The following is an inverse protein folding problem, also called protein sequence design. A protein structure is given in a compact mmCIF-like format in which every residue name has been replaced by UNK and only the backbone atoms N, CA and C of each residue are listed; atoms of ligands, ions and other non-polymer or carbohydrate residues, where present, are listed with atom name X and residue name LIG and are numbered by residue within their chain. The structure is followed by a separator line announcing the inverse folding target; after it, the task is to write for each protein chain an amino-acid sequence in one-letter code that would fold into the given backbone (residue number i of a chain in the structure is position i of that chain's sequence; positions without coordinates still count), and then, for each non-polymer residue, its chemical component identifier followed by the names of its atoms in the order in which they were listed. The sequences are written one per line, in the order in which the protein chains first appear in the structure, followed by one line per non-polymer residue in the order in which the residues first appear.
data_IF_416660530968
#
_entry.id   IF_416660530968
#
_cell.length_a   1.000
_cell.length_b   1.000
_cell.length_c   1.000
_cell.angle_alpha   90.00
_cell.angle_beta   90.00
_cell.angle_gamma   90.00
#
_symmetry.space_group_name_H-M   'P 1'
#
loop_
_entity.id
_entity.type
_entity.pdbx_description
1 polymer ?
#
# COMPACT_ATOMS: atom_id res chain seq x y z
N UNK A 1 60.83 19.31 -5.13
CA UNK A 1 59.08 19.45 -5.33
C UNK A 1 59.15 19.93 -3.86
N UNK A 2 57.98 20.63 -4.00
CA UNK A 2 57.32 20.82 -2.66
C UNK A 2 56.71 19.85 -2.25
N UNK A 3 56.72 19.13 -1.07
CA UNK A 3 55.65 17.98 -0.99
C UNK A 3 54.47 18.38 -0.05
N UNK A 4 53.70 18.10 -0.70
CA UNK A 4 52.34 18.36 0.25
C UNK A 4 52.81 17.92 1.81
N UNK A 5 52.20 19.14 2.77
CA UNK A 5 52.53 18.31 4.59
C UNK A 5 51.34 17.75 4.63
N UNK A 6 51.22 17.23 6.20
CA UNK A 6 50.16 16.52 6.34
C UNK A 6 49.17 17.46 7.35
N UNK A 7 49.60 18.35 7.32
CA UNK A 7 48.41 19.74 7.70
C UNK A 7 47.58 19.86 6.65
N UNK A 8 48.02 20.51 5.60
CA UNK A 8 47.42 20.46 4.67
C UNK A 8 46.20 19.51 4.17
N UNK A 9 46.75 18.50 3.73
CA UNK A 9 45.89 17.65 3.67
C UNK A 9 44.91 17.03 4.44
N UNK A 10 45.14 17.23 5.79
CA UNK A 10 44.20 16.99 7.14
C UNK A 10 43.29 17.90 6.96
N UNK A 11 43.50 19.18 6.70
CA UNK A 11 42.60 20.27 6.28
C UNK A 11 41.78 19.98 5.26
N UNK A 12 41.87 19.97 4.32
CA UNK A 12 40.98 19.82 3.06
C UNK A 12 40.17 18.54 3.86
N UNK A 13 40.47 17.10 4.16
CA UNK A 13 39.53 16.22 4.21
C UNK A 13 38.41 16.34 5.19
N UNK A 14 38.91 17.22 6.72
CA UNK A 14 38.37 17.93 7.50
C UNK A 14 36.93 18.75 6.91
N UNK A 15 37.73 19.51 6.03
CA UNK A 15 36.02 20.28 5.28
C UNK A 15 35.02 19.57 4.60
N UNK A 16 35.78 17.81 3.76
CA UNK A 16 35.31 17.27 3.19
C UNK A 16 34.10 16.66 4.02
N UNK A 17 34.30 15.84 4.97
CA UNK A 17 34.18 15.80 5.93
C UNK A 17 32.55 16.62 6.30
N UNK A 18 32.50 17.39 6.87
CA UNK A 18 31.54 18.61 7.10
C UNK A 18 30.68 18.93 5.95
N UNK A 19 31.54 19.13 4.95
CA UNK A 19 30.21 19.04 3.53
C UNK A 19 29.65 17.96 3.43
N UNK A 20 30.50 16.75 3.84
CA UNK A 20 29.23 15.58 3.68
C UNK A 20 28.17 15.15 4.50
N UNK A 21 28.51 15.73 5.18
CA UNK A 21 27.50 15.18 6.37
C UNK A 21 26.20 16.26 7.07
N UNK A 22 26.76 17.60 6.21
CA UNK A 22 25.47 18.42 5.87
C UNK A 22 24.93 18.11 4.38
N UNK A 23 25.23 17.62 3.38
CA UNK A 23 24.51 16.86 1.89
C UNK A 23 24.08 15.80 2.22
N UNK A 24 24.54 14.50 3.13
CA UNK A 24 23.86 13.23 3.08
C UNK A 24 22.77 13.22 3.69
N UNK A 25 22.26 14.11 4.78
CA UNK A 25 20.66 13.84 5.01
C UNK A 25 19.63 14.09 4.21
N UNK A 26 20.42 15.63 3.55
CA UNK A 26 19.37 16.35 2.69
C UNK A 26 19.47 15.03 1.34
N UNK A 27 20.14 14.56 1.01
CA UNK A 27 20.50 13.25 -0.07
C UNK A 27 19.57 12.58 0.28
N UNK A 28 19.27 12.05 1.11
CA UNK A 28 18.61 10.93 1.46
C UNK A 28 17.11 10.85 1.85
N UNK A 29 16.61 12.86 2.16
CA UNK A 29 15.15 12.52 2.25
C UNK A 29 14.71 13.25 0.56
N UNK A 30 15.46 13.22 -0.35
CA UNK A 30 15.62 13.70 -1.70
C UNK A 30 15.50 12.44 -2.48
N UNK A 31 15.92 11.72 -2.43
CA UNK A 31 16.20 9.88 -2.60
C UNK A 31 14.97 9.59 -2.39
N UNK A 32 13.89 9.44 -1.11
CA UNK A 32 13.32 8.75 -0.38
C UNK A 32 11.75 9.71 -1.11
N UNK A 33 12.06 10.99 -1.58
CA UNK A 33 11.25 11.43 -2.10
C UNK A 33 10.50 10.88 -3.63
N UNK A 34 11.97 10.83 -4.10
CA UNK A 34 12.02 10.72 -5.37
C UNK A 34 11.22 9.12 -5.92
N UNK A 35 11.86 8.32 -4.90
CA UNK A 35 11.35 6.69 -5.25
C UNK A 35 9.30 7.03 -4.66
N UNK A 36 8.94 7.83 -3.35
CA UNK A 36 7.51 8.06 -2.98
C UNK A 36 6.65 8.32 -4.75
N UNK A 37 7.37 9.52 -5.01
CA UNK A 37 7.33 10.05 -6.76
C UNK A 37 6.85 8.96 -7.38
N UNK A 38 7.60 7.70 -7.46
CA UNK A 38 7.53 6.51 -8.49
C UNK A 38 6.71 5.63 -8.02
N UNK A 39 6.59 5.19 -6.82
CA UNK A 39 5.34 4.73 -6.40
C UNK A 39 3.88 5.18 -6.83
N UNK A 40 3.75 6.62 -6.32
CA UNK A 40 2.83 7.18 -7.13
C UNK A 40 2.42 7.31 -8.26
N UNK A 41 3.27 7.16 -8.90
CA UNK A 41 3.01 6.98 -10.52
C UNK A 41 2.75 5.66 -11.09
N UNK A 42 3.27 4.49 -10.02
CA UNK A 42 2.80 3.18 -10.29
C UNK A 42 1.51 3.02 -9.77
N UNK A 43 1.21 3.70 -8.80
CA UNK A 43 -0.21 3.82 -8.36
C UNK A 43 -1.86 4.62 -9.32
N UNK A 44 -1.28 5.33 -10.21
CA UNK A 44 -1.75 5.99 -10.95
C UNK A 44 -2.18 5.11 -12.22
N UNK A 45 -1.02 4.50 -12.41
CA UNK A 45 -1.07 2.97 -13.75
C UNK A 45 -2.29 1.81 -13.48
N UNK A 46 -2.34 1.63 -11.83
CA UNK A 46 -3.05 0.52 -11.10
C UNK A 46 -4.66 1.21 -11.19
N UNK A 47 -4.58 2.57 -10.68
CA UNK A 47 -5.80 3.21 -11.41
C UNK A 47 -6.31 3.38 -12.40
N UNK A 48 -5.75 3.93 -13.45
CA UNK A 48 -6.09 3.40 -14.53
C UNK A 48 -6.58 1.83 -14.85
N UNK A 49 -5.73 1.03 -14.82
CA UNK A 49 -6.18 -0.38 -14.89
C UNK A 49 -7.51 -1.05 -14.10
N UNK A 50 -7.53 -0.63 -12.72
CA UNK A 50 -8.38 -0.94 -12.19
C UNK A 50 -9.95 -0.30 -13.21
N UNK A 51 -10.38 1.28 -13.62
CA UNK A 51 -10.85 1.58 -13.99
C UNK A 51 -11.73 0.64 -15.63
N UNK A 52 -10.61 0.43 -16.07
CA UNK A 52 -10.45 0.07 -17.26
C UNK A 52 -11.18 -1.56 -16.93
N UNK A 53 -10.37 -2.22 -16.13
CA UNK A 53 -11.09 -3.97 -15.73
C UNK A 53 -12.98 -2.99 -15.29
N UNK A 54 -13.10 -2.23 -14.85
CA UNK A 54 -14.44 -1.71 -14.04
C UNK A 54 -15.04 -1.66 -15.15
N UNK A 55 -14.74 -0.94 -16.37
CA UNK A 55 -15.47 -1.10 -17.59
C UNK A 55 -16.02 -2.58 -18.19
N UNK A 56 -14.84 -2.98 -18.38
CA UNK A 56 -14.67 -4.46 -18.79
C UNK A 56 -15.87 -5.34 -18.16
N UNK A 57 -16.21 -5.28 -17.14
CA UNK A 57 -16.55 -6.54 -16.23
C UNK A 57 -18.01 -5.67 -15.73
N UNK A 58 -18.53 -5.02 -16.30
CA UNK A 58 -19.84 -4.23 -15.73
C UNK A 58 -19.61 -3.98 -14.37
N UNK A 59 -18.82 -3.11 -14.10
CA UNK A 59 -18.18 -3.32 -12.29
C UNK A 59 -18.61 -4.19 -11.31
N UNK A 60 -17.89 -5.65 -11.62
CA UNK A 60 -17.83 -6.91 -10.71
C UNK A 60 -16.33 -6.40 -11.09
N UNK A 61 -16.13 -6.65 -9.44
CA UNK A 61 -14.73 -6.87 -8.99
C UNK A 61 -14.98 -8.25 -8.12
N UNK A 62 -13.43 -8.72 -8.11
CA UNK A 62 -13.20 -10.18 -7.72
C UNK A 62 -13.58 -10.51 -6.30
N UNK A 63 -13.84 -10.98 -5.77
CA UNK A 63 -14.29 -11.67 -4.26
C UNK A 63 -13.11 -11.83 -3.53
N UNK A 64 -13.13 -10.56 -2.45
CA UNK A 64 -12.25 -10.54 -1.25
C UNK A 64 -11.75 -11.48 -0.82
N UNK A 65 -10.41 -12.25 -1.01
CA UNK A 65 -10.06 -13.45 0.14
C UNK A 65 -8.43 -13.25 0.12
N UNK A 66 -8.24 -13.93 1.35
CA UNK A 66 -6.57 -13.86 1.15
C UNK A 66 -6.25 -14.88 0.40
N UNK A 67 -5.21 -14.68 -0.59
CA UNK A 67 -4.52 -15.53 -1.45
C UNK A 67 -3.17 -15.76 -1.27
N UNK A 68 -2.30 -16.63 -1.10
CA UNK A 68 -1.11 -17.43 -0.88
C UNK A 68 -0.97 -17.38 -2.41
N UNK A 69 0.87 -16.48 -2.80
CA UNK A 69 1.39 -16.77 -3.89
C UNK A 69 0.43 -16.35 -4.61
N UNK A 70 0.04 -15.41 -5.06
CA UNK A 70 -1.41 -14.77 -5.89
C UNK A 70 -1.26 -14.78 -7.20
N UNK A 71 0.01 -14.52 -7.80
CA UNK A 71 0.48 -14.47 -9.28
C UNK A 71 0.41 -15.87 -9.51
N UNK A 72 0.78 -17.11 -8.49
CA UNK A 72 0.81 -18.53 -8.76
C UNK A 72 -0.60 -19.13 -9.79
N UNK A 73 -0.09 -19.86 -11.01
CA UNK A 73 -1.30 -20.57 -11.76
C UNK A 73 -2.02 -21.11 -11.45
N UNK A 74 -2.10 -21.43 -9.79
CA UNK A 74 -2.91 -22.41 -9.20
C UNK A 74 -3.61 -21.66 -8.28
N UNK A 75 -3.46 -20.35 -7.96
CA UNK A 75 -4.29 -19.30 -7.41
C UNK A 75 -5.59 -19.04 -7.87
N UNK A 76 -6.60 -18.80 -7.14
CA UNK A 76 -8.05 -18.31 -6.95
C UNK A 76 -7.77 -17.13 -7.94
N UNK A 77 -8.54 -16.69 -8.62
CA UNK A 77 -8.42 -15.39 -9.57
C UNK A 77 -8.62 -14.47 -8.36
N UNK A 78 -8.07 -13.48 -8.85
CA UNK A 78 -8.07 -12.21 -7.38
C UNK A 78 -7.83 -10.73 -7.76
N UNK A 79 -7.69 -10.02 -7.06
CA UNK A 79 -8.00 -8.36 -7.52
C UNK A 79 -6.67 -7.61 -8.13
N UNK A 80 -5.68 -8.58 -7.76
CA UNK A 80 -4.61 -8.50 -8.96
C UNK A 80 -4.15 -9.10 -9.81
N UNK A 81 -4.30 -10.62 -9.81
CA UNK A 81 -4.21 -11.37 -11.48
C UNK A 81 -5.16 -10.15 -12.45
N UNK A 82 -6.59 -10.05 -12.29
CA UNK A 82 -7.58 -9.74 -12.89
C UNK A 82 -6.73 -7.99 -13.87
N UNK A 83 -5.91 -7.55 -13.07
CA UNK A 83 -5.51 -6.13 -13.69
C UNK A 83 -4.36 -6.35 -14.34
N UNK A 84 -3.76 -7.38 -14.35
CA UNK A 84 -2.36 -7.34 -15.36
C UNK A 84 -2.88 -7.17 -17.17
N UNK A 85 -3.71 -7.80 -17.49
CA UNK A 85 -3.41 -7.41 -19.12
C UNK A 85 -3.83 -5.72 -19.58
N UNK A 86 -4.71 -5.29 -18.40
CA UNK A 86 -4.30 -3.45 -18.17
C UNK A 86 -3.16 -3.17 -18.20
N UNK A 87 -2.30 -3.40 -17.27
CA UNK A 87 -1.10 -3.31 -16.84
C UNK A 87 0.15 -3.55 -18.31
N UNK A 88 -0.18 -3.93 -19.19
CA UNK A 88 1.05 -4.80 -19.95
C UNK A 88 1.14 -5.80 -19.44
N UNK A 89 1.19 -6.73 -18.52
CA UNK A 89 1.70 -7.77 -17.88
C UNK A 89 0.55 -9.04 -17.83
N UNK A 90 1.20 -10.19 -18.12
CA UNK A 90 0.73 -11.31 -17.93
C UNK A 90 1.09 -12.24 -16.94
N UNK A 91 0.33 -13.30 -16.49
CA UNK A 91 0.47 -14.45 -15.63
C UNK A 91 1.41 -15.08 -16.64
N UNK A 92 2.71 -14.63 -16.93
CA UNK A 92 3.80 -15.92 -17.20
C UNK A 92 4.68 -15.74 -15.61
N UNK A 93 4.99 -17.19 -15.47
CA UNK A 93 5.85 -17.59 -14.19
C UNK A 93 6.92 -17.19 -14.21
N UNK A 94 7.61 -16.03 -14.80
CA UNK A 94 8.79 -15.79 -15.03
C UNK A 94 9.11 -13.93 -14.74
N UNK A 95 8.12 -12.74 -14.35
CA UNK A 95 8.25 -11.99 -13.73
C UNK A 95 7.10 -11.45 -12.86
N UNK A 96 7.47 -10.83 -12.00
CA UNK A 96 6.21 -9.93 -10.65
C UNK A 96 6.35 -9.09 -11.26
N UNK A 97 4.70 -8.67 -11.74
CA UNK A 97 4.03 -7.07 -12.08
C UNK A 97 5.25 -5.99 -11.12
N UNK A 98 6.01 -5.49 -11.62
CA UNK A 98 6.92 -4.53 -11.03
C UNK A 98 6.51 -3.63 -10.28
N UNK A 99 5.20 -2.82 -11.22
CA UNK A 99 4.29 -1.72 -10.42
C UNK A 99 3.43 -1.88 -9.34
N UNK A 100 3.26 -3.46 -8.77
CA UNK A 100 2.74 -3.33 -7.69
C UNK A 100 3.71 -3.18 -6.21
N UNK A 101 5.19 -3.45 -7.20
CA UNK A 101 6.07 -3.68 -5.45
C UNK A 101 6.65 -2.45 -5.06
N UNK A 102 6.69 -1.76 -3.75
CA UNK A 102 7.23 -0.65 -4.01
C UNK A 102 9.53 -1.04 -3.18
N UNK A 103 9.72 0.08 -3.83
CA UNK A 103 11.38 -0.43 -3.82
C UNK A 103 11.79 0.17 -2.83
N UNK A 104 10.90 0.61 -2.01
CA UNK A 104 11.23 0.89 -0.29
C UNK A 104 10.75 0.61 0.67
N UNK A 105 10.19 -0.54 0.48
CA UNK A 105 9.84 -1.71 1.04
C UNK A 105 10.63 -3.30 1.45
N UNK A 106 10.75 -3.41 2.76
CA UNK A 106 11.40 -4.86 3.04
C UNK A 106 10.47 -6.30 2.58
N UNK A 107 10.52 -6.90 2.30
CA UNK A 107 10.40 -8.34 1.85
C UNK A 107 9.69 -9.01 3.43
N UNK A 108 8.66 -9.77 2.87
CA UNK A 108 8.32 -10.63 4.74
C UNK A 108 8.64 -11.53 4.68
N UNK A 109 8.86 -11.49 6.06
CA UNK A 109 9.83 -13.07 6.90
C UNK A 109 8.55 -14.34 6.53
N UNK A 110 7.38 -14.37 6.76
CA UNK A 110 6.50 -15.03 7.15
C UNK A 110 5.88 -15.33 5.58
N UNK A 111 5.75 -14.70 4.33
CA UNK A 111 5.33 -14.48 3.38
C UNK A 111 6.68 -13.81 2.44
N UNK A 112 7.50 -14.18 2.21
CA UNK A 112 8.39 -14.09 1.48
C UNK A 112 8.02 -13.64 0.29
N UNK A 113 7.94 -12.49 -1.11
CA UNK A 113 7.68 -12.17 -2.42
C UNK A 113 8.59 -13.59 -3.20
N UNK A 114 8.31 -14.14 -3.99
CA UNK A 114 8.13 -14.91 -5.25
C UNK A 114 8.27 -14.29 -6.62
N UNK A 115 8.78 -15.19 -7.60
CA UNK A 115 9.19 -14.82 -8.79
C UNK A 115 8.08 -14.01 -9.70
N UNK A 116 6.15 -14.79 -9.26
CA UNK A 116 5.41 -14.15 -9.60
C UNK A 116 4.48 -13.60 -8.74
N UNK A 117 4.58 -13.21 -7.26
CA UNK A 117 4.01 -12.82 -6.78
C UNK A 117 4.83 -11.89 -5.61
N UNK A 118 5.13 -10.83 -5.98
CA UNK A 118 5.75 -9.77 -5.10
C UNK A 118 4.78 -8.21 -5.20
N UNK A 119 3.88 -8.00 -4.13
CA UNK A 119 3.40 -6.83 -3.84
C UNK A 119 3.88 -6.15 -2.54
N UNK A 120 3.78 -4.91 -2.64
CA UNK A 120 3.37 -4.12 -1.39
C UNK A 120 2.17 -3.05 -1.50
N UNK A 121 1.02 -4.03 -1.56
CA UNK A 121 -0.28 -3.29 -1.80
C UNK A 121 -1.77 -3.96 -1.22
N UNK A 122 -2.51 -3.90 -0.54
CA UNK A 122 -3.31 -4.15 -0.17
C UNK A 122 -5.04 -3.61 -0.54
N UNK A 123 -5.73 -4.38 -1.30
CA UNK A 123 -7.03 -3.98 -1.58
C UNK A 123 -8.10 -4.12 -0.26
N UNK A 124 -9.22 -3.01 -0.41
CA UNK A 124 -10.02 -2.41 0.19
C UNK A 124 -11.09 -3.72 -0.02
N UNK A 125 -11.36 -4.83 0.44
CA UNK A 125 -12.37 -6.01 0.79
C UNK A 125 -13.77 -5.53 0.70
N UNK A 126 -14.47 -4.41 1.30
CA UNK A 126 -15.40 -3.76 1.46
C UNK A 126 -16.01 -3.47 0.04
N UNK A 127 -14.72 -2.92 -0.65
CA UNK A 127 -15.20 -2.93 -1.80
C UNK A 127 -14.89 -3.48 -3.23
N UNK A 128 -14.36 -4.42 -3.00
CA UNK A 128 -13.93 -5.75 -4.35
C UNK A 128 -15.33 -6.45 -4.34
N UNK A 129 -15.80 -6.63 -3.35
CA UNK A 129 -17.27 -7.70 -3.07
C UNK A 129 -18.55 -6.79 -3.46
N UNK A 130 -18.35 -5.51 -4.14
CA UNK A 130 -19.49 -4.72 -4.80
C UNK A 130 -19.38 -4.26 -5.84
N UNK A 131 -20.16 -3.73 -6.93
CA UNK A 131 -20.23 -2.81 -7.83
C UNK A 131 -20.01 -1.13 -7.37
N UNK A 132 -19.05 -1.12 -8.13
CA UNK A 132 -18.39 0.69 -7.98
C UNK A 132 -19.99 1.61 -7.77
N UNK A 133 -21.21 1.25 -8.59
CA UNK A 133 -22.20 2.17 -8.78
C UNK A 133 -22.92 2.18 -7.18
N UNK A 134 -22.53 1.07 -6.38
CA UNK A 134 -23.06 0.63 -4.88
C UNK A 134 -22.10 1.70 -3.84
N UNK A 135 -20.99 2.31 -4.66
CA UNK A 135 -19.89 3.20 -3.70
C UNK A 135 -20.41 4.58 -3.75
N UNK A 136 -21.40 5.42 -2.66
CA UNK A 136 -21.95 6.08 -2.83
C UNK A 136 -20.69 7.81 -3.06
N UNK A 137 -19.56 7.60 -2.78
CA UNK A 137 -18.73 8.79 -2.72
C UNK A 137 -16.97 7.76 -3.61
N UNK A 138 -16.85 7.50 -4.48
CA UNK A 138 -15.62 6.91 -4.98
C UNK A 138 -14.71 7.36 -4.84
N UNK A 139 -14.44 8.50 -5.24
CA UNK A 139 -13.22 9.29 -5.03
C UNK A 139 -12.86 9.52 -3.70
N UNK A 140 -13.55 9.48 -2.53
CA UNK A 140 -13.59 9.76 -0.93
C UNK A 140 -13.42 7.69 -0.59
N UNK A 141 -13.44 7.10 -1.13
CA UNK A 141 -12.86 5.62 -1.26
C UNK A 141 -11.87 4.64 -0.88
N UNK A 142 -11.05 4.40 -0.83
CA UNK A 142 -9.73 4.11 -1.07
C UNK A 142 -10.01 2.15 -1.74
N UNK A 143 -9.56 1.90 -2.64
CA UNK A 143 -9.72 0.54 -3.32
C UNK A 143 -8.99 -0.18 -3.15
N UNK A 144 -7.28 0.48 -3.13
CA UNK A 144 -5.91 -0.34 -2.63
C UNK A 144 -5.45 0.45 -2.17
N UNK A 145 -4.29 0.54 -1.55
CA UNK A 145 -3.31 0.98 -0.29
C UNK A 145 -1.96 0.68 -0.32
N UNK A 146 -1.41 1.19 -0.50
CA UNK A 146 0.55 0.58 -0.31
C UNK A 146 0.59 -0.54 1.77
N UNK A 147 1.47 -1.50 1.43
CA UNK A 147 1.40 -1.92 2.59
C UNK A 147 2.78 -1.21 2.92
N UNK A 148 3.49 -1.93 4.38
CA UNK A 148 4.45 -1.37 4.65
C UNK A 148 5.59 -2.63 4.18
N UNK A 149 5.13 -4.02 4.04
CA UNK A 149 6.14 -4.71 3.39
C UNK A 149 5.86 -5.17 2.08
N UNK A 150 6.68 -6.19 1.38
CA UNK A 150 6.40 -6.72 -0.01
C UNK A 150 5.85 -8.31 0.78
N UNK A 151 5.29 -8.56 -0.39
CA UNK A 151 4.58 -10.21 0.22
C UNK A 151 4.09 -10.58 -1.15
N UNK A 152 4.67 -12.13 -1.06
CA UNK A 152 3.91 -12.86 -1.90
C UNK A 152 2.48 -13.18 -1.66
N UNK A 153 1.45 -12.37 -0.19
CA UNK A 153 0.50 -13.14 0.24
C UNK A 153 -0.08 -11.76 -0.42
N UNK A 154 -1.40 -11.80 -0.70
CA UNK A 154 -2.92 -11.27 -1.09
C UNK A 154 -3.11 -11.03 0.16
N UNK A 155 -3.36 -9.65 0.97
CA UNK A 155 -4.06 -9.34 1.75
C UNK A 155 -5.43 -8.70 1.39
N UNK A 156 -6.16 -8.52 1.93
CA UNK A 156 -7.35 -7.72 1.94
C UNK A 156 -8.01 -6.70 3.15
N UNK A 157 -7.71 -5.94 3.53
CA UNK A 157 -8.20 -5.01 4.51
C UNK A 157 -8.98 -3.83 4.21
N UNK A 158 -9.82 -3.33 5.10
CA UNK A 158 -10.23 -4.10 6.02
C UNK A 158 -10.74 -5.61 5.95
N UNK A 159 -10.74 -6.29 7.09
CA UNK A 159 -11.09 -7.56 6.98
C UNK A 159 -12.50 -7.63 7.45
N UNK A 160 -13.38 -8.75 6.42
CA UNK A 160 -14.56 -9.28 7.31
C UNK A 160 -14.57 -9.32 8.84
N UNK A 161 -15.49 -9.14 9.66
CA UNK A 161 -15.71 -9.95 10.86
C UNK A 161 -15.43 -11.79 10.95
N UNK A 162 -15.16 -12.13 11.94
CA UNK A 162 -15.18 -13.62 12.46
C UNK A 162 -16.85 -14.09 11.91
N UNK A 163 -17.36 -13.23 11.95
CA UNK A 163 -19.37 -13.84 11.66
C UNK A 163 -19.53 -13.23 9.82
N UNK A 164 -19.10 -13.36 8.84
CA UNK A 164 -19.06 -13.02 7.75
C UNK A 164 -20.64 -12.45 7.40
N UNK A 165 -21.78 -13.25 8.21
CA UNK A 165 -23.37 -13.01 8.27
C UNK A 165 -23.81 -11.72 8.75
N UNK A 166 -22.98 -11.16 10.05
CA UNK A 166 -23.11 -9.81 10.38
C UNK A 166 -22.55 -8.26 9.53
N UNK A 167 -21.95 -8.44 7.91
CA UNK A 167 -21.49 -7.63 6.98
C UNK A 167 -20.82 -6.67 7.95
N UNK A 168 -19.76 -7.29 9.11
CA UNK A 168 -19.31 -6.23 9.63
C UNK A 168 -17.36 -6.68 9.32
N UNK A 169 -16.89 -5.64 9.76
CA UNK A 169 -15.79 -5.08 9.08
C UNK A 169 -14.51 -5.05 10.06
N UNK A 170 -13.29 -5.40 10.09
CA UNK A 170 -12.25 -5.02 11.59
C UNK A 170 -10.95 -4.80 10.24
N UNK A 171 -10.29 -4.17 11.40
CA UNK A 171 -8.10 -3.80 11.03
C UNK A 171 -8.49 -3.10 9.54
N UNK A 172 -9.55 -2.00 9.57
CA UNK A 172 -9.18 -1.31 8.75
C UNK A 172 -7.82 -0.50 8.94
N UNK A 173 -7.45 -0.54 9.89
CA UNK A 173 -5.90 0.08 10.90
C UNK A 173 -5.04 -1.24 11.24
N UNK A 174 -4.02 -1.72 11.41
CA UNK A 174 -3.33 -2.88 12.10
C UNK A 174 -2.65 -2.32 12.73
N UNK A 175 -2.92 -2.27 14.23
CA UNK A 175 -1.68 -1.94 15.14
C UNK A 175 -0.92 -3.05 15.54
N UNK A 176 0.61 -3.12 15.60
CA UNK A 176 1.33 -4.33 15.68
C UNK A 176 2.22 -4.04 16.98
N UNK A 177 2.07 -4.03 17.85
CA UNK A 177 2.68 -4.18 19.26
C UNK A 177 3.72 -3.51 19.41
N UNK A 178 4.45 -5.07 18.58
CA UNK A 178 6.16 -5.36 18.75
C UNK A 178 7.04 -4.16 17.86
N UNK A 179 6.34 -3.84 17.28
CA UNK A 179 7.06 -2.54 16.05
C UNK A 179 6.25 -1.24 16.54
N UNK A 180 4.90 -1.01 17.40
CA UNK A 180 4.96 0.57 17.27
C UNK A 180 4.51 0.74 15.91
N UNK A 181 4.03 -0.06 15.28
CA UNK A 181 4.09 0.21 13.48
C UNK A 181 2.57 -0.10 13.30
N UNK A 182 2.17 0.83 12.18
CA UNK A 182 1.08 0.40 11.23
C UNK A 182 1.18 -0.61 10.29
N UNK A 183 0.81 -1.20 10.13
CA UNK A 183 0.71 -2.37 8.77
C UNK A 183 0.88 -1.91 7.21
N UNK A 184 -0.05 -1.28 7.74
CA UNK A 184 -0.97 -0.47 6.49
C UNK A 184 -0.13 1.01 5.84
N UNK A 185 0.05 1.92 5.07
CA UNK A 185 0.15 2.90 4.70
C UNK A 185 1.22 3.89 5.87
N UNK A 186 2.33 2.79 5.70
CA UNK A 186 3.77 3.24 6.55
C UNK A 186 4.95 2.77 5.25
N UNK A 187 4.80 3.21 4.43
CA UNK A 187 5.71 3.41 3.49
C UNK A 187 6.13 4.90 3.44
N UNK A 188 7.25 5.12 2.96
CA UNK A 188 7.55 7.01 2.44
C UNK A 188 7.00 8.09 3.54
N UNK A 189 7.96 8.06 4.54
CA UNK A 189 8.07 9.01 5.51
C UNK A 189 6.70 8.69 6.56
N UNK A 190 6.25 7.53 6.92
CA UNK A 190 4.98 7.25 7.70
C UNK A 190 3.68 7.64 7.01
N UNK A 191 3.83 7.31 5.61
CA UNK A 191 2.49 7.52 4.55
C UNK A 191 2.63 6.44 3.50
N UNK A 192 1.23 6.25 2.71
CA UNK A 192 1.06 5.42 1.73
C UNK A 192 0.37 6.03 0.60
N UNK A 193 0.86 5.72 -0.61
CA UNK A 193 -0.07 6.26 -1.74
C UNK A 193 -1.32 5.02 -1.98
N UNK A 194 -2.37 6.08 -2.01
CA UNK A 194 -3.62 5.20 -1.95
C UNK A 194 -4.33 5.33 -3.55
N UNK A 195 -5.12 4.40 -4.09
CA UNK A 195 -5.71 4.03 -5.52
C UNK A 195 -7.33 4.13 -4.48
N UNK A 196 -7.83 5.28 -5.12
CA UNK A 196 -9.38 5.39 -4.58
C UNK A 196 -10.26 4.76 -5.97
N UNK A 197 -11.51 4.49 -5.56
CA UNK A 197 -12.60 3.84 -6.35
C UNK A 197 -12.83 4.66 -7.55
N UNK A 198 -12.65 5.85 -7.96
CA UNK A 198 -12.73 6.42 -9.10
C UNK A 198 -11.34 5.92 -10.19
N UNK A 199 -10.66 5.73 -9.57
CA UNK A 199 -9.13 5.38 -10.11
C UNK A 199 -7.88 6.28 -9.92
N UNK A 200 -8.49 7.33 -9.17
CA UNK A 200 -7.65 8.57 -9.06
C UNK A 200 -6.21 8.24 -7.54
N UNK A 201 -5.06 8.38 -7.42
CA UNK A 201 -4.00 7.81 -6.46
C UNK A 201 -3.34 9.44 -6.43
N UNK A 202 -3.49 9.04 -4.31
CA UNK A 202 -2.96 10.50 -4.20
C UNK A 202 -2.30 9.87 -2.73
N UNK A 203 -1.57 10.43 -2.58
CA UNK A 203 -0.64 10.40 -0.64
C UNK A 203 -1.17 10.71 0.33
N UNK A 204 -0.86 10.00 1.47
CA UNK A 204 -1.32 10.14 2.44
C UNK A 204 -0.85 9.81 3.43
N UNK A 205 -0.51 10.89 5.08
CA UNK A 205 -0.35 9.93 6.32
C UNK A 205 -0.99 9.15 6.51
N UNK A 206 -0.32 7.87 7.27
CA UNK A 206 -1.29 7.09 8.47
C UNK A 206 -2.33 7.67 9.03
N UNK A 207 -1.87 8.65 10.03
CA UNK A 207 -2.39 9.61 10.62
C UNK A 207 -3.26 11.19 10.82
N UNK A 208 -3.34 11.01 9.35
CA UNK A 208 -4.71 11.72 8.62
C UNK A 208 -5.71 10.21 7.75
N UNK A 209 -5.52 9.43 8.33
CA UNK A 209 -6.78 8.54 7.76
C UNK A 209 -7.69 8.01 8.97
N UNK A 210 -9.21 7.62 8.14
CA UNK A 210 -10.02 7.40 8.96
C UNK A 210 -10.61 6.39 8.54
N UNK A 211 -11.51 5.88 9.35
CA UNK A 211 -12.40 4.93 9.11
C UNK A 211 -13.22 4.92 7.68
N UNK A 212 -13.49 6.23 7.43
CA UNK A 212 -14.59 6.68 6.44
C UNK A 212 -13.62 6.24 5.06
N UNK A 213 -12.44 6.42 4.81
CA UNK A 213 -11.58 6.39 3.61
C UNK A 213 -11.86 5.00 3.28
N UNK A 214 -11.86 4.04 4.09
CA UNK A 214 -12.25 2.99 3.70
C UNK A 214 -13.58 2.25 3.89
N UNK A 215 -14.05 3.50 3.71
CA UNK A 215 -15.95 3.14 3.32
C UNK A 215 -16.47 3.00 4.37
N UNK A 216 -16.26 2.93 5.75
CA UNK A 216 -16.08 2.26 7.11
C UNK A 216 -17.06 3.29 8.53
N UNK A 217 -17.85 3.07 8.99
CA UNK A 217 -18.03 3.64 10.20
C UNK A 217 -18.59 2.73 11.17
N UNK A 218 -18.08 3.40 12.11
CA UNK A 218 -18.22 2.38 14.03
C UNK A 218 -19.83 1.92 14.05
N UNK A 219 -20.05 0.54 14.67
CA UNK A 219 -21.23 0.41 14.72
C UNK A 219 -22.17 1.59 15.08
N UNK A 220 -22.08 2.87 15.99
CA UNK A 220 -22.59 3.54 16.03
C UNK A 220 -23.00 4.78 14.90
N UNK A 221 -21.95 4.61 13.82
CA UNK A 221 -22.26 5.50 12.72
C UNK A 221 -21.22 6.51 12.64
N UNK A 222 -20.14 6.94 13.58
CA UNK A 222 -19.24 7.68 13.58
C UNK A 222 -17.78 7.39 13.04
N UNK A 223 -17.39 8.52 12.35
CA UNK A 223 -16.12 7.98 11.82
C UNK A 223 -15.27 8.42 12.89
N UNK A 224 -14.39 7.05 12.46
CA UNK A 224 -12.90 6.78 13.92
C UNK A 224 -11.78 7.32 13.11
N UNK A 225 -10.99 7.91 13.74
CA UNK A 225 -9.88 8.01 13.67
C UNK A 225 -8.84 7.20 13.40
N UNK A 226 -7.60 6.89 13.19
CA UNK A 226 -6.53 6.54 13.07
C UNK A 226 -6.26 6.36 14.57
N UNK A 227 -6.38 5.08 15.83
CA UNK A 227 -5.58 5.22 16.95
C UNK A 227 -4.54 4.35 17.14
N UNK A 228 -3.58 4.56 18.13
CA UNK A 228 -2.54 3.46 18.24
C UNK A 228 -2.70 2.33 19.03
N UNK A 229 -3.92 1.87 19.20
CA UNK A 229 -3.75 1.07 20.15
C UNK A 229 -4.68 -0.74 19.53
N UNK A 230 -4.44 -1.66 19.82
CA UNK A 230 -5.03 -2.73 19.40
C UNK A 230 -6.45 -2.89 19.31
N UNK A 231 -6.84 -2.54 20.76
CA UNK A 231 -8.49 -2.30 20.64
C UNK A 231 -9.02 -1.24 19.52
N UNK A 232 -8.44 -0.32 19.26
CA UNK A 232 -8.96 0.51 17.97
C UNK A 232 -9.07 -0.17 16.50
N UNK A 233 -7.60 -1.31 16.42
CA UNK A 233 -7.72 -2.06 15.12
C UNK A 233 -8.46 -3.13 15.34
N UNK A 234 -8.96 -3.34 16.51
CA UNK A 234 -9.92 -4.72 16.52
C UNK A 234 -11.87 -4.34 16.47
N UNK A 235 -11.99 -3.13 16.29
CA UNK A 235 -13.18 -2.25 16.74
C UNK A 235 -14.03 -3.25 15.46
N UNK A 236 -15.08 -3.27 15.89
CA UNK A 236 -16.11 -3.44 14.51
C UNK A 236 -16.36 -2.83 13.94
N UNK A 237 -16.62 -2.55 12.33
CA UNK A 237 -17.19 -1.52 11.33
C UNK A 237 -18.11 -1.88 11.09
N UNK A 238 -19.03 -0.96 10.52
CA UNK A 238 -19.94 -1.50 9.53
C UNK A 238 -20.07 -0.76 8.19
N UNK A 239 -20.30 -0.66 7.10
CA UNK A 239 -20.51 0.10 5.57
C UNK A 239 -20.94 1.31 5.97
N UNK A 240 -20.56 2.82 5.14
CA UNK A 240 -20.81 3.83 5.32
C UNK A 240 -22.04 4.28 4.41
N UNK A 241 -22.00 3.20 3.74
CA UNK A 241 -23.18 3.69 2.43
C UNK A 241 -24.53 2.40 2.33
#
# INVERSE_FOLDING_TARGET
MRGFTLIELLVVIAIIAILAAMLLPALAKAKEKAKRTQCLSQMRQVGLAYNMYNESSNGQLPLGHNVPDFGSPFAPANFLQVLLPYLGSRLDNQSPTRVYACPSLAASSSFPPTTVSDAGLHPNHMVLERKLSAIKNPAGVVVLQESNIRSSLFLTEPEPAHDPSQGTYTQWHTYIEAVGKEYICNAHEKGGNLVFCDGHASYSKYKKLTSLDFGLVSMTGKVVPWIATEASSREEFKPAF
#
